data_IF_631764673949
#
_entry.id   IF_631764673949
#
_cell.length_a   1.000
_cell.length_b   1.000
_cell.length_c   1.000
_cell.angle_alpha   90.00
_cell.angle_beta   90.00
_cell.angle_gamma   90.00
#
_symmetry.space_group_name_H-M   'P 1'
#
loop_
_entity.id
_entity.type
_entity.pdbx_description
1 polymer ?
#
# COMPACT_ATOMS: atom_id res chain seq x y z
N UNK A 1 -12.54 28.60 -10.37
CA UNK A 1 -12.58 27.67 -9.24
C UNK A 1 -13.60 26.99 -9.19
N UNK A 2 -13.99 26.48 -10.51
CA UNK A 2 -15.30 25.39 -10.27
C UNK A 2 -15.21 23.87 -11.18
N UNK A 3 -13.73 23.61 -11.27
CA UNK A 3 -13.53 22.80 -11.71
C UNK A 3 -13.07 21.24 -11.55
N UNK A 4 -12.95 21.15 -9.96
CA UNK A 4 -12.46 19.86 -9.44
C UNK A 4 -13.38 19.26 -8.47
N UNK A 5 -14.39 19.35 -8.93
CA UNK A 5 -16.02 18.59 -8.22
C UNK A 5 -16.86 17.90 -8.71
N UNK A 6 -16.26 17.51 -9.90
CA UNK A 6 -17.08 16.58 -10.99
C UNK A 6 -16.60 14.86 -10.93
N UNK A 7 -15.27 15.19 -10.75
CA UNK A 7 -15.13 13.18 -10.61
C UNK A 7 -15.44 12.79 -9.60
N UNK A 8 -16.37 13.02 -8.36
CA UNK A 8 -16.72 12.56 -7.49
C UNK A 8 -17.95 12.06 -6.98
N UNK A 9 -19.20 12.40 -8.53
CA UNK A 9 -20.55 12.65 -8.43
C UNK A 9 -21.09 11.08 -8.58
N UNK A 10 -20.47 9.95 -8.64
CA UNK A 10 -20.81 8.63 -8.92
C UNK A 10 -20.58 7.81 -7.82
N UNK A 11 -20.08 8.42 -6.73
CA UNK A 11 -20.52 7.54 -5.89
C UNK A 11 -21.67 8.27 -4.55
N UNK A 12 -22.24 7.63 -4.00
CA UNK A 12 -23.97 8.06 -3.92
C UNK A 12 -23.66 8.76 -2.77
N UNK A 13 -24.77 9.88 -1.89
CA UNK A 13 -24.91 10.68 -1.20
C UNK A 13 -23.85 10.69 0.02
N UNK A 14 -22.54 11.18 0.11
CA UNK A 14 -22.04 11.10 1.55
C UNK A 14 -22.45 11.81 2.17
N UNK A 15 -23.17 12.64 1.72
CA UNK A 15 -24.11 13.95 2.68
C UNK A 15 -24.78 13.74 3.96
N UNK A 16 -25.11 12.36 4.11
CA UNK A 16 -25.61 11.98 5.22
C UNK A 16 -24.65 11.85 6.63
N UNK A 17 -23.59 11.71 6.80
CA UNK A 17 -22.76 11.20 7.91
C UNK A 17 -21.42 11.72 7.65
N UNK A 18 -21.07 13.53 6.88
CA UNK A 18 -20.40 14.05 7.37
C UNK A 18 -20.59 15.02 9.09
N UNK A 19 -19.67 14.19 9.88
CA UNK A 19 -19.72 15.07 11.23
C UNK A 19 -19.31 16.23 11.19
N UNK A 20 -20.00 17.19 11.40
CA UNK A 20 -19.56 18.65 11.44
C UNK A 20 -18.45 18.52 12.58
N UNK A 21 -17.40 19.75 12.42
CA UNK A 21 -16.33 19.38 13.43
C UNK A 21 -16.50 20.25 14.50
N UNK A 22 -17.71 20.78 14.74
CA UNK A 22 -17.93 21.15 16.37
C UNK A 22 -18.73 19.90 16.94
N UNK A 23 -19.43 18.75 16.20
CA UNK A 23 -19.88 17.59 16.53
C UNK A 23 -18.69 16.60 17.03
N UNK A 24 -17.60 16.61 16.31
CA UNK A 24 -16.62 15.63 16.57
C UNK A 24 -15.85 16.17 18.17
N UNK A 25 -15.93 17.35 18.24
CA UNK A 25 -15.12 17.82 19.61
C UNK A 25 -16.11 17.77 20.96
N UNK A 26 -17.44 17.15 20.50
CA UNK A 26 -18.28 16.73 21.84
C UNK A 26 -18.57 15.28 22.03
N UNK A 27 -18.28 14.54 21.48
CA UNK A 27 -18.42 12.91 21.10
C UNK A 27 -17.75 12.17 22.20
N UNK A 28 -18.72 11.53 22.89
CA UNK A 28 -17.90 10.20 24.05
C UNK A 28 -17.78 9.40 23.81
N UNK A 29 -16.88 8.31 24.28
CA UNK A 29 -16.94 6.75 23.65
C UNK A 29 -18.05 5.97 23.97
N UNK A 30 -18.94 6.54 24.39
CA UNK A 30 -20.52 6.20 24.06
C UNK A 30 -20.99 6.18 22.63
N UNK A 31 -21.16 7.63 22.26
CA UNK A 31 -21.03 7.72 20.66
C UNK A 31 -20.27 7.37 19.82
N UNK A 32 -18.70 6.94 20.07
CA UNK A 32 -18.03 6.36 18.84
C UNK A 32 -18.66 4.60 19.00
N UNK A 33 -19.06 3.66 20.68
CA UNK A 33 -19.31 2.78 20.25
C UNK A 33 -20.93 2.47 19.44
N UNK A 34 -21.81 3.56 19.33
CA UNK A 34 -22.71 3.51 18.48
C UNK A 34 -22.45 3.19 17.05
N UNK A 35 -21.68 4.25 16.86
CA UNK A 35 -21.41 4.68 15.35
C UNK A 35 -20.36 2.87 15.29
N UNK A 36 -20.02 2.19 16.06
CA UNK A 36 -19.19 0.91 15.79
C UNK A 36 -20.41 0.11 15.52
N UNK A 37 -21.52 0.14 16.35
CA UNK A 37 -23.03 -0.81 16.41
C UNK A 37 -23.60 -0.52 15.09
N UNK A 38 -23.49 0.88 13.97
CA UNK A 38 -23.78 1.22 12.93
C UNK A 38 -22.84 0.95 11.72
N UNK A 39 -21.72 0.47 11.97
CA UNK A 39 -20.88 0.63 10.62
C UNK A 39 -21.39 -0.84 10.12
N UNK A 40 -21.36 -0.31 8.68
CA UNK A 40 -21.38 -1.58 7.63
C UNK A 40 -20.20 -2.34 7.62
N UNK A 41 -19.26 -1.77 8.06
CA UNK A 41 -18.20 -2.89 7.82
C UNK A 41 -17.36 -3.78 9.07
N UNK A 42 -18.56 -3.56 10.32
CA UNK A 42 -18.29 -4.04 11.86
C UNK A 42 -18.12 -5.83 11.71
N UNK A 43 -18.68 -6.50 10.51
CA UNK A 43 -18.39 -7.44 10.47
C UNK A 43 -17.20 -8.25 9.86
N UNK A 44 -16.27 -7.28 9.78
CA UNK A 44 -15.11 -7.88 8.90
C UNK A 44 -14.37 -8.11 9.84
N UNK A 45 -14.56 -7.41 10.99
CA UNK A 45 -13.09 -7.27 11.77
C UNK A 45 -12.94 -8.75 12.62
N UNK A 46 -14.38 -9.17 12.56
CA UNK A 46 -14.28 -11.50 13.31
C UNK A 46 -13.60 -11.64 11.82
N UNK A 47 -13.17 -11.30 11.30
CA UNK A 47 -12.64 -12.48 9.99
C UNK A 47 -11.28 -12.40 10.34
N UNK A 48 -10.56 -11.75 11.38
CA UNK A 48 -9.38 -11.42 11.84
C UNK A 48 -9.39 -12.24 13.16
N UNK A 49 -8.02 -12.51 13.02
CA UNK A 49 -7.26 -13.06 14.36
C UNK A 49 -6.25 -11.93 14.86
N UNK A 50 -6.99 -10.79 15.57
CA UNK A 50 -6.49 -10.15 16.85
C UNK A 50 -6.21 -10.31 18.34
N UNK A 51 -5.14 -10.10 19.13
CA UNK A 51 -5.33 -10.30 20.38
C UNK A 51 -5.74 -9.81 21.07
N UNK A 52 -6.60 -10.38 22.29
CA UNK A 52 -7.05 -9.82 23.03
C UNK A 52 -6.39 -8.35 23.54
N UNK A 53 -6.94 -7.52 24.32
CA UNK A 53 -6.41 -6.32 24.95
C UNK A 53 -5.43 -5.49 23.75
N UNK A 54 -5.46 -6.13 22.58
CA UNK A 54 -4.60 -5.08 21.54
C UNK A 54 -5.17 -4.07 20.90
N UNK A 55 -4.94 -2.96 20.63
CA UNK A 55 -5.44 -2.09 19.44
C UNK A 55 -4.69 -1.67 18.47
N UNK A 56 -4.54 -2.40 17.27
CA UNK A 56 -3.85 -3.06 16.54
C UNK A 56 -3.65 -2.02 15.05
N UNK A 57 -2.67 -0.37 15.64
CA UNK A 57 -3.13 0.19 14.17
C UNK A 57 -1.45 0.23 13.20
N UNK A 58 -1.29 -0.44 12.93
CA UNK A 58 -0.07 -1.13 12.45
C UNK A 58 -0.15 -2.12 11.05
N UNK A 59 -1.39 -2.11 10.36
CA UNK A 59 -1.49 -2.44 9.14
C UNK A 59 -1.16 -1.82 8.16
N UNK A 60 -0.76 -0.93 8.08
CA UNK A 60 0.53 0.01 7.47
C UNK A 60 2.12 -0.49 6.99
N UNK A 61 2.17 -1.40 8.19
CA UNK A 61 3.43 -1.91 7.58
C UNK A 61 3.37 -3.56 7.72
N UNK A 62 1.96 -3.87 8.75
CA UNK A 62 1.84 -5.47 8.37
C UNK A 62 0.04 -5.58 8.60
N UNK A 63 -0.83 -6.04 7.41
CA UNK A 63 -1.89 -6.55 7.95
C UNK A 63 -2.45 -7.43 9.28
N UNK A 64 -3.27 -7.83 9.57
CA UNK A 64 -3.66 -8.94 10.57
C UNK A 64 -3.64 -9.99 9.63
N UNK A 65 -3.85 -11.36 10.54
CA UNK A 65 -4.20 -12.55 9.25
C UNK A 65 -5.73 -13.14 9.84
N UNK A 66 -5.83 -12.71 8.13
CA UNK A 66 -7.34 -13.66 8.22
C UNK A 66 -7.85 -14.42 8.29
N UNK A 67 -8.93 -14.57 9.40
CA UNK A 67 -8.86 -16.49 10.01
C UNK A 67 -9.08 -17.45 9.02
N UNK A 68 -9.41 -17.60 8.24
CA UNK A 68 -9.13 -18.32 6.90
C UNK A 68 -7.23 -18.49 6.17
N UNK A 69 -6.82 -18.00 6.36
CA UNK A 69 -5.55 -18.08 6.52
C UNK A 69 -4.65 -19.17 7.24
N UNK A 70 -4.95 -19.95 8.24
CA UNK A 70 -4.36 -20.57 8.49
C UNK A 70 -4.66 -22.15 7.64
N UNK A 71 -6.12 -22.57 7.73
CA UNK A 71 -6.41 -23.32 7.36
C UNK A 71 -6.40 -23.48 6.01
N UNK A 72 -6.31 -22.35 4.98
CA UNK A 72 -5.88 -22.27 3.46
C UNK A 72 -4.20 -22.94 3.43
N UNK A 73 -3.56 -22.39 4.08
CA UNK A 73 -2.14 -22.98 4.02
C UNK A 73 -1.70 -24.38 4.27
N UNK A 74 -2.41 -24.77 5.58
CA UNK A 74 -2.25 -25.78 5.45
C UNK A 74 -3.21 -26.93 4.92
N UNK A 75 -3.86 -26.60 3.84
CA UNK A 75 -4.26 -27.40 2.85
C UNK A 75 -3.48 -27.28 1.60
N UNK A 76 -3.02 -26.28 1.62
CA UNK A 76 -2.13 -26.34 0.43
C UNK A 76 -0.79 -27.50 0.81
N UNK A 77 -0.43 -27.15 1.84
CA UNK A 77 0.83 -28.39 2.32
C UNK A 77 0.27 -30.13 2.31
N UNK A 78 -1.04 -30.08 3.17
CA UNK A 78 -1.38 -31.64 3.45
C UNK A 78 -2.00 -32.16 2.41
N UNK A 79 -2.72 -31.03 1.11
CA UNK A 79 -3.61 -32.11 0.43
C UNK A 79 -2.82 -31.82 -1.14
N UNK A 80 -2.12 -30.32 -1.27
CA UNK A 80 -2.26 -29.82 -2.67
C UNK A 80 -0.72 -30.85 -2.80
N UNK A 81 0.02 -30.09 -1.86
CA UNK A 81 1.40 -30.82 -2.34
C UNK A 81 2.04 -31.76 -1.52
N UNK A 82 0.87 -32.37 -0.19
CA UNK A 82 1.26 -33.88 0.50
C UNK A 82 0.76 -34.75 -0.65
N UNK A 83 -0.69 -34.60 -1.45
CA UNK A 83 -1.23 -35.47 -1.92
C UNK A 83 -0.88 -35.93 -3.42
N UNK A 84 -1.12 -34.66 -3.86
CA UNK A 84 -1.27 -34.30 -5.10
C UNK A 84 0.49 -34.29 -5.73
N UNK A 85 0.87 -33.71 -5.13
CA UNK A 85 2.87 -33.50 -5.33
C UNK A 85 2.85 -32.96 -6.80
N UNK A 86 3.52 -33.36 -7.90
CA UNK A 86 4.08 -32.42 -8.94
C UNK A 86 2.40 -32.21 -9.94
N UNK A 87 1.49 -32.90 -9.66
CA UNK A 87 0.12 -32.63 -10.11
C UNK A 87 -0.23 -31.40 -9.79
N UNK A 88 -0.33 -31.15 -8.50
CA UNK A 88 -1.25 -29.78 -8.04
C UNK A 88 -0.59 -28.88 -9.13
N UNK A 89 0.36 -28.37 -10.16
CA UNK A 89 0.80 -27.42 -10.76
C UNK A 89 -0.50 -26.98 -11.81
N UNK A 90 -1.30 -28.72 -11.99
CA UNK A 90 -2.55 -28.31 -12.98
C UNK A 90 -3.48 -28.83 -11.91
N UNK A 91 -3.80 -29.84 -11.44
CA UNK A 91 -4.91 -29.91 -10.65
C UNK A 91 -5.72 -28.98 -9.07
N UNK A 92 -4.59 -28.23 -8.86
CA UNK A 92 -4.80 -27.36 -8.10
C UNK A 92 -4.50 -25.76 -8.46
N UNK A 93 -3.96 -26.03 -9.89
CA UNK A 93 -4.21 -24.69 -10.49
C UNK A 93 -3.10 -23.60 -9.95
N UNK A 94 -1.69 -24.36 -9.69
CA UNK A 94 -0.49 -23.52 -8.68
C UNK A 94 -0.11 -22.56 -10.14
N UNK A 95 -0.01 -23.70 -11.38
CA UNK A 95 0.30 -22.40 -12.59
C UNK A 95 -0.11 -21.15 -13.04
N UNK A 96 -1.19 -21.26 -12.94
CA UNK A 96 -2.41 -19.98 -13.12
C UNK A 96 -2.51 -19.13 -12.09
N UNK A 97 -1.91 -19.35 -10.70
CA UNK A 97 -2.11 -18.89 -9.68
C UNK A 97 -1.23 -17.27 -9.11
N UNK A 98 -0.47 -16.71 -10.14
CA UNK A 98 0.10 -15.16 -10.37
C UNK A 98 -0.95 -14.66 -10.91
N UNK A 99 -1.76 -14.96 -11.68
CA UNK A 99 -2.35 -14.11 -13.16
C UNK A 99 -3.53 -14.34 -12.53
N UNK A 100 -3.89 -15.21 -11.72
CA UNK A 100 -5.42 -15.65 -11.03
C UNK A 100 -5.41 -14.52 -10.07
N UNK A 101 -4.62 -14.04 -8.86
CA UNK A 101 -4.19 -14.02 -7.64
C UNK A 101 -4.28 -11.81 -8.42
N UNK A 102 -3.47 -11.69 -9.22
CA UNK A 102 -2.98 -10.41 -10.21
C UNK A 102 -3.79 -10.17 -10.41
N UNK A 103 -5.20 -10.86 -11.50
CA UNK A 103 -6.56 -10.06 -11.75
C UNK A 103 -7.30 -9.75 -10.72
N UNK A 104 -7.32 -10.02 -9.50
CA UNK A 104 -8.28 -10.25 -7.98
C UNK A 104 -7.29 -8.65 -7.63
N UNK A 105 -6.42 -8.89 -7.73
CA UNK A 105 -5.88 -7.26 -7.13
C UNK A 105 -6.19 -6.16 -7.93
N UNK A 106 -5.51 -6.35 -9.66
CA UNK A 106 -6.30 -5.71 -10.30
C UNK A 106 -7.78 -5.23 -10.53
N UNK A 107 -8.30 -5.98 -9.77
CA UNK A 107 -9.74 -5.39 -9.29
C UNK A 107 -9.74 -4.25 -9.03
N UNK A 108 -9.20 -4.81 -7.46
CA UNK A 108 -9.44 -3.42 -6.43
C UNK A 108 -8.35 -2.12 -6.66
N UNK A 109 -7.46 -2.47 -7.33
CA UNK A 109 -6.79 -1.21 -8.08
C UNK A 109 -6.75 -0.60 -9.39
N UNK A 110 -8.26 -0.73 -10.00
CA UNK A 110 -9.23 -0.74 -11.06
C UNK A 110 -8.13 -0.63 -12.64
N UNK A 111 -7.20 -1.19 -12.70
CA UNK A 111 -6.69 -2.23 -13.56
C UNK A 111 -7.71 -2.64 -14.85
N UNK A 112 -7.37 -2.33 -16.02
CA UNK A 112 -7.74 -3.94 -16.95
C UNK A 112 -7.34 -4.84 -16.89
N UNK A 113 -8.48 -5.09 -16.87
CA UNK A 113 -8.12 -7.22 -16.74
C UNK A 113 -6.78 -7.73 -17.61
N UNK A 114 -6.24 -8.68 -17.02
CA UNK A 114 -4.97 -9.42 -17.61
C UNK A 114 -3.67 -8.45 -17.44
N UNK A 115 -3.80 -7.11 -16.77
CA UNK A 115 -2.89 -6.09 -16.83
C UNK A 115 -1.64 -6.09 -15.80
N UNK A 116 -2.38 -7.33 -14.31
CA UNK A 116 -1.66 -7.22 -13.17
C UNK A 116 -1.62 -8.81 -13.03
N UNK A 117 -0.21 -8.78 -12.21
CA UNK A 117 0.72 -9.93 -12.38
C UNK A 117 1.37 -10.02 -10.55
N UNK A 118 1.03 -11.23 -10.03
CA UNK A 118 1.81 -11.64 -8.29
C UNK A 118 3.25 -11.85 -9.19
N UNK A 119 4.19 -11.10 -8.56
CA UNK A 119 4.95 -11.52 -8.92
C UNK A 119 6.25 -11.37 -8.06
N UNK A 120 7.44 -11.45 -7.44
CA UNK A 120 8.88 -11.40 -6.61
C UNK A 120 8.25 -10.21 -5.68
N UNK A 121 9.15 -9.16 -5.44
CA UNK A 121 8.97 -8.11 -4.35
C UNK A 121 8.97 -6.74 -5.24
N UNK A 122 8.27 -5.85 -4.40
CA UNK A 122 8.02 -4.30 -4.89
C UNK A 122 9.17 -4.12 -6.01
N UNK A 123 10.36 -4.11 -4.78
CA UNK A 123 11.92 -3.92 -5.19
C UNK A 123 12.66 -4.80 -6.70
N UNK A 124 12.03 -5.76 -6.70
CA UNK A 124 12.61 -6.70 -7.78
C UNK A 124 11.50 -5.98 -8.72
N UNK A 125 10.38 -6.14 -8.46
CA UNK A 125 9.46 -5.29 -9.48
C UNK A 125 9.50 -3.59 -10.47
N UNK A 126 9.91 -2.92 -9.17
CA UNK A 126 10.79 -1.66 -9.83
C UNK A 126 11.58 -1.81 -10.23
N UNK A 127 12.73 -2.90 -10.14
CA UNK A 127 13.58 -3.02 -11.55
C UNK A 127 13.01 -3.23 -12.62
N UNK A 128 12.33 -4.14 -12.64
CA UNK A 128 12.04 -4.61 -13.79
C UNK A 128 11.33 -3.63 -14.52
N UNK A 129 10.55 -3.20 -14.19
CA UNK A 129 9.91 -1.77 -14.42
C UNK A 129 10.08 -0.56 -14.88
N UNK A 130 11.52 0.20 -14.01
CA UNK A 130 12.32 1.29 -14.19
C UNK A 130 12.94 0.58 -15.70
N UNK A 131 13.75 -0.21 -15.64
CA UNK A 131 14.45 -0.73 -16.77
C UNK A 131 13.72 -1.05 -18.58
N UNK A 132 12.89 -1.54 -18.45
CA UNK A 132 11.77 -1.42 -19.36
C UNK A 132 11.42 -0.14 -19.38
N UNK A 133 10.77 0.84 -18.51
CA UNK A 133 10.13 2.64 -19.17
C UNK A 133 11.69 2.95 -19.82
N UNK A 134 12.90 2.67 -19.07
CA UNK A 134 13.92 3.35 -19.86
C UNK A 134 14.31 3.05 -21.10
N UNK A 135 14.27 1.81 -21.43
CA UNK A 135 13.80 0.95 -22.76
C UNK A 135 13.08 1.56 -24.00
N UNK A 136 11.80 1.77 -23.27
CA UNK A 136 10.73 2.35 -24.43
C UNK A 136 11.26 3.36 -24.37
N UNK A 137 11.70 4.06 -23.96
CA UNK A 137 11.97 5.68 -24.16
C UNK A 137 13.38 6.40 -24.37
N UNK A 138 13.68 5.90 -25.58
CA UNK A 138 15.32 6.04 -26.13
C UNK A 138 15.48 7.37 -26.29
N UNK A 139 16.75 8.01 -26.21
CA UNK A 139 17.14 9.30 -25.62
C UNK A 139 16.56 10.07 -24.44
N UNK A 140 15.91 9.66 -23.70
CA UNK A 140 15.65 9.99 -22.65
C UNK A 140 16.55 9.12 -21.23
N UNK A 141 17.17 10.07 -20.14
CA UNK A 141 17.71 9.13 -19.41
C UNK A 141 17.57 8.90 -17.94
N UNK A 142 16.85 10.36 -17.78
CA UNK A 142 16.20 10.61 -15.89
C UNK A 142 14.99 9.77 -15.65
N UNK A 143 15.38 9.10 -14.62
CA UNK A 143 13.81 8.83 -13.31
C UNK A 143 13.99 9.97 -12.75
N UNK A 144 12.63 10.66 -12.47
CA UNK A 144 12.21 11.74 -11.77
C UNK A 144 11.82 11.08 -10.80
N UNK A 145 11.96 11.29 -9.90
CA UNK A 145 11.02 11.36 -8.19
C UNK A 145 11.00 12.24 -7.69
N UNK A 146 10.79 12.41 -6.08
CA UNK A 146 10.58 13.39 -5.30
C UNK A 146 11.42 12.95 -3.93
N UNK A 147 11.53 14.15 -3.49
CA UNK A 147 12.13 14.01 -1.73
C UNK A 147 11.01 13.20 -1.18
N UNK A 148 11.89 12.63 -0.34
CA UNK A 148 11.05 11.50 0.90
C UNK A 148 10.10 10.58 -0.15
N UNK A 149 10.44 9.94 -1.07
CA UNK A 149 10.01 8.66 -1.78
C UNK A 149 10.42 7.77 -1.23
N UNK A 150 10.36 6.40 -0.95
CA UNK A 150 10.43 6.02 0.01
C UNK A 150 11.91 4.97 -0.50
N UNK A 151 12.71 4.63 0.36
CA UNK A 151 13.97 4.45 0.07
C UNK A 151 14.82 3.68 -0.84
N UNK A 152 13.73 2.30 -0.71
CA UNK A 152 13.99 1.60 -1.74
C UNK A 152 13.40 1.40 -2.59
N UNK A 153 13.09 2.46 -3.48
CA UNK A 153 12.43 2.78 -4.30
C UNK A 153 14.09 3.71 -5.05
N UNK A 154 14.08 5.03 -4.31
CA UNK A 154 15.60 5.07 -4.76
C UNK A 154 16.85 4.50 -5.27
N UNK A 155 16.93 3.46 -3.81
CA UNK A 155 17.75 2.31 -4.09
C UNK A 155 17.83 1.58 -5.46
N UNK A 156 16.91 1.17 -5.79
CA UNK A 156 16.37 0.53 -7.20
C UNK A 156 16.62 1.45 -8.58
N UNK A 157 16.36 2.37 -8.36
CA UNK A 157 16.43 3.74 -9.16
C UNK A 157 18.04 3.84 -9.51
N UNK A 158 18.86 4.01 -8.25
CA UNK A 158 20.19 4.32 -8.53
C UNK A 158 21.10 2.95 -8.45
N UNK A 159 20.58 1.75 -8.01
CA UNK A 159 21.29 0.66 -8.60
C UNK A 159 21.16 0.24 -9.95
N UNK A 160 19.91 0.05 -10.39
CA UNK A 160 19.68 0.57 -12.17
C UNK A 160 20.48 1.56 -12.77
N UNK A 161 20.83 2.93 -12.77
CA UNK A 161 21.29 3.47 -13.34
C UNK A 161 22.66 3.66 -12.98
N UNK A 162 23.36 2.79 -12.30
CA UNK A 162 25.16 2.83 -12.46
C UNK A 162 25.14 1.27 -12.76
N UNK A 163 24.24 0.32 -12.93
CA UNK A 163 24.34 -1.01 -14.07
C UNK A 163 24.52 -0.45 -15.65
N UNK A 164 23.69 0.28 -15.74
CA UNK A 164 23.40 0.65 -17.19
C UNK A 164 24.77 1.64 -17.94
N UNK A 165 25.42 2.42 -17.40
CA UNK A 165 26.59 3.35 -17.09
C UNK A 165 26.39 3.97 -18.53
N UNK A 166 25.19 4.50 -19.07
CA UNK A 166 25.23 5.03 -20.38
C UNK A 166 24.97 6.70 -20.04
N UNK A 167 25.30 7.35 -18.92
CA UNK A 167 24.48 8.65 -18.99
C UNK A 167 22.98 8.59 -17.93
N UNK A 168 22.43 7.77 -18.33
CA UNK A 168 20.81 7.78 -17.07
C UNK A 168 21.76 8.17 -15.78
N UNK A 169 20.23 8.98 -15.18
CA UNK A 169 20.44 9.57 -14.08
C UNK A 169 18.70 9.64 -13.01
N UNK A 170 19.35 9.31 -12.03
CA UNK A 170 18.49 9.64 -10.96
C UNK A 170 18.06 11.00 -10.18
N UNK A 171 17.17 11.75 -10.75
CA UNK A 171 16.38 13.17 -10.48
C UNK A 171 15.79 13.19 -9.23
N UNK A 172 16.13 14.04 -7.93
CA UNK A 172 15.15 13.79 -6.66
C UNK A 172 14.75 15.44 -6.97
N UNK A 173 13.38 15.21 -6.29
CA UNK A 173 13.28 16.92 -6.51
C UNK A 173 12.17 17.09 -5.53
N UNK A 174 12.13 18.35 -5.12
CA UNK A 174 10.92 18.69 -4.34
C UNK A 174 9.33 18.80 -4.79
N UNK A 175 9.44 19.06 -6.15
CA UNK A 175 8.50 19.17 -6.92
C UNK A 175 8.36 18.88 -8.29
N UNK A 176 8.29 17.48 -8.18
CA UNK A 176 7.99 16.80 -9.49
C UNK A 176 7.83 16.61 -10.81
N UNK A 177 6.81 17.37 -10.62
CA UNK A 177 5.66 18.19 -11.41
C UNK A 177 6.55 19.51 -12.10
N UNK A 178 6.96 20.51 -11.74
CA UNK A 178 7.25 21.42 -12.09
C UNK A 178 9.12 21.36 -12.60
N UNK A 179 9.38 20.06 -12.50
CA UNK A 179 10.57 19.22 -13.06
C UNK A 179 10.43 18.44 -14.08
N UNK A 180 9.43 18.20 -14.87
CA UNK A 180 9.00 17.62 -16.08
C UNK A 180 9.66 17.91 -17.08
N UNK A 181 10.31 17.47 -17.97
CA UNK A 181 11.16 17.74 -19.21
C UNK A 181 11.22 16.87 -20.35
N UNK A 182 11.69 17.35 -21.43
CA UNK A 182 12.37 16.14 -22.14
C UNK A 182 13.20 15.41 -22.19
N UNK A 183 14.27 15.50 -21.17
CA UNK A 183 14.95 14.12 -21.07
C UNK A 183 14.32 13.04 -19.72
N UNK A 184 12.83 13.56 -19.56
CA UNK A 184 12.85 12.56 -18.30
C UNK A 184 12.01 11.50 -18.96
N UNK A 185 12.35 10.07 -18.82
CA UNK A 185 11.71 8.81 -19.43
C UNK A 185 10.46 8.35 -18.22
N UNK A 186 10.62 8.30 -17.07
CA UNK A 186 9.70 8.15 -16.53
C UNK A 186 9.97 9.01 -15.16
N UNK A 187 8.34 8.96 -14.63
CA UNK A 187 7.80 9.85 -13.26
C UNK A 187 8.00 8.79 -12.17
N UNK A 188 8.99 8.15 -11.86
CA UNK A 188 8.66 7.29 -9.96
C UNK A 188 8.19 7.34 -8.78
N UNK A 189 6.96 7.86 -8.49
CA UNK A 189 6.11 8.04 -7.36
C UNK A 189 5.52 7.26 -6.42
N UNK A 190 5.61 7.33 -5.18
CA UNK A 190 5.00 6.67 -4.44
C UNK A 190 3.30 7.40 -4.15
N UNK A 191 2.64 6.77 -4.06
CA UNK A 191 0.92 6.90 -4.67
C UNK A 191 0.66 7.85 -2.71
N UNK A 192 0.57 7.34 -1.71
CA UNK A 192 0.29 7.87 -0.39
C UNK A 192 1.80 7.69 0.20
N UNK A 193 2.63 8.54 0.96
CA UNK A 193 3.53 8.23 1.00
C UNK A 193 3.97 8.16 2.32
N UNK A 194 5.01 7.08 2.60
CA UNK A 194 5.00 6.25 3.79
C UNK A 194 4.92 6.72 5.00
N UNK A 195 5.51 8.06 5.26
CA UNK A 195 5.76 8.43 6.42
C UNK A 195 4.87 9.66 6.71
N UNK A 196 4.15 10.53 6.48
CA UNK A 196 3.03 11.18 6.50
C UNK A 196 1.72 10.85 5.97
N UNK A 197 1.62 10.20 5.47
CA UNK A 197 0.10 9.46 4.90
C UNK A 197 -0.01 10.11 3.59
N UNK A 198 0.17 11.40 3.15
CA UNK A 198 0.08 12.30 2.01
C UNK A 198 -0.13 11.69 0.92
N UNK A 199 -1.33 12.07 -0.31
CA UNK A 199 -1.29 10.96 -1.18
C UNK A 199 -1.52 12.36 -2.56
N UNK A 200 -1.25 12.06 -3.44
CA UNK A 200 -0.86 12.36 -4.73
C UNK A 200 -2.21 12.39 -5.61
N UNK A 201 -2.71 13.56 -6.50
CA UNK A 201 -3.51 13.45 -7.51
C UNK A 201 -3.03 12.42 -8.53
N UNK A 202 -3.40 11.24 -8.70
CA UNK A 202 -2.81 10.25 -9.25
C UNK A 202 -3.15 10.70 -11.02
N UNK A 203 -4.07 10.97 -10.98
CA UNK A 203 -5.04 11.74 -12.33
C UNK A 203 -3.41 13.09 -12.99
N UNK A 204 -3.70 13.95 -12.24
CA UNK A 204 -2.95 14.97 -13.01
C UNK A 204 -1.61 14.70 -12.44
N UNK A 205 -0.92 13.66 -11.76
CA UNK A 205 0.59 13.35 -12.30
C UNK A 205 0.69 12.73 -13.06
N UNK A 206 0.03 11.87 -13.56
CA UNK A 206 -0.18 10.73 -14.25
C UNK A 206 -0.15 11.66 -16.00
N UNK A 207 -1.12 12.73 -16.29
CA UNK A 207 -1.43 13.08 -16.92
C UNK A 207 -0.33 14.64 -17.34
N UNK A 208 0.38 14.99 -16.46
CA UNK A 208 1.54 15.61 -16.34
C UNK A 208 2.54 15.02 -17.27
N UNK A 209 3.08 13.72 -16.57
CA UNK A 209 4.18 13.02 -16.92
C UNK A 209 4.10 12.51 -18.56
N UNK A 210 2.74 12.44 -18.76
CA UNK A 210 2.37 12.01 -20.17
C UNK A 210 2.59 13.10 -21.63
N UNK A 211 1.38 14.36 -20.75
CA UNK A 211 2.34 16.42 -21.52
C UNK A 211 3.73 16.07 -21.68
N UNK A 212 4.60 15.77 -21.18
CA UNK A 212 5.53 16.02 -20.60
C UNK A 212 6.93 14.75 -21.76
N UNK A 213 5.69 13.62 -22.44
CA UNK A 213 6.33 12.83 -22.83
C UNK A 213 6.99 11.41 -22.07
N UNK A 214 6.99 11.67 -21.22
CA UNK A 214 6.87 10.57 -19.64
C UNK A 214 6.79 9.80 -19.44
N UNK A 215 7.11 8.14 -19.09
CA UNK A 215 5.63 7.31 -18.77
C UNK A 215 5.71 7.43 -17.34
N UNK A 216 4.82 6.83 -16.15
CA UNK A 216 4.33 7.14 -14.88
C UNK A 216 4.67 5.32 -14.29
N UNK A 217 5.40 5.53 -13.18
CA UNK A 217 5.34 4.28 -12.37
C UNK A 217 5.31 4.71 -10.64
N UNK A 218 3.59 4.26 -10.53
CA UNK A 218 3.40 4.37 -8.94
C UNK A 218 3.47 3.31 -8.25
N UNK A 219 4.05 3.76 -6.97
CA UNK A 219 4.28 2.77 -5.65
C UNK A 219 2.85 2.98 -4.95
N UNK A 220 2.25 1.65 -5.43
CA UNK A 220 1.07 1.58 -4.27
C UNK A 220 0.76 0.44 -3.36
N UNK A 221 2.03 0.76 -2.46
CA UNK A 221 2.51 -0.12 -1.15
C UNK A 221 1.34 0.07 -0.27
N UNK A 222 1.00 1.57 -0.15
CA UNK A 222 0.22 2.02 0.72
C UNK A 222 -1.35 2.76 0.19
N UNK A 223 -1.67 2.66 -0.76
CA UNK A 223 -2.55 2.70 -1.46
C UNK A 223 -3.75 1.23 -1.91
N UNK A 224 -3.04 0.66 -2.41
CA UNK A 224 -4.07 -0.46 -2.48
C UNK A 224 -4.19 -1.44 -1.58
N UNK A 225 -5.81 -1.15 -1.46
CA UNK A 225 -6.71 -1.88 -0.20
C UNK A 225 -6.99 -0.94 0.57
N UNK A 226 -6.16 0.38 0.42
CA UNK A 226 -6.58 1.53 1.19
C UNK A 226 -7.22 2.54 1.05
N UNK A 227 -7.20 2.78 -0.28
CA UNK A 227 -8.08 3.96 -1.04
C UNK A 227 -8.24 3.49 -2.44
N UNK A 228 -9.46 4.31 -2.43
CA UNK A 228 -9.77 3.73 -4.42
C UNK A 228 -8.91 4.18 -5.19
N UNK A 229 -8.93 2.99 -6.52
CA UNK A 229 -7.68 3.60 -7.32
C UNK A 229 -8.69 3.34 -8.58
N UNK A 230 -8.12 3.61 -9.68
CA UNK A 230 -8.39 3.73 -11.12
C UNK A 230 -7.58 3.58 -12.04
N UNK A 231 -6.77 2.80 -11.80
CA UNK A 231 -5.18 2.92 -12.37
C UNK A 231 -6.24 2.98 -14.40
N UNK A 232 -6.94 2.48 -14.70
CA UNK A 232 -7.29 2.26 -16.46
C UNK A 232 -8.17 3.75 -16.30
N UNK A 233 -8.61 3.86 -15.60
CA UNK A 233 -9.34 5.88 -15.77
C UNK A 233 -8.49 6.41 -15.79
N UNK A 234 -7.24 6.20 -14.62
CA UNK A 234 -6.36 7.50 -14.92
C UNK A 234 -5.17 7.37 -15.83
N UNK A 235 -5.39 6.70 -16.99
CA UNK A 235 -4.12 6.03 -17.69
C UNK A 235 -3.16 5.58 -17.25
N UNK A 236 -2.82 4.92 -16.04
CA UNK A 236 -1.93 4.66 -15.26
C UNK A 236 -0.92 3.99 -16.33
N UNK A 237 0.51 4.52 -16.43
CA UNK A 237 1.26 3.28 -17.42
C UNK A 237 1.89 1.77 -16.65
N UNK A 238 2.39 2.39 -15.52
CA UNK A 238 2.91 1.40 -14.76
C UNK A 238 2.83 1.05 -13.30
N UNK A 239 2.72 0.20 -12.05
CA UNK A 239 2.21 0.21 -10.76
C UNK A 239 2.82 -1.07 -10.13
N UNK A 240 3.51 -0.77 -9.39
CA UNK A 240 4.11 -2.15 -8.27
C UNK A 240 3.35 -1.78 -6.78
N UNK A 241 3.17 -2.88 -6.12
CA UNK A 241 2.60 -2.91 -4.55
C UNK A 241 3.26 -3.85 -3.98
N UNK A 242 2.99 -4.01 -3.13
CA UNK A 242 3.47 -4.89 -1.81
C UNK A 242 1.92 -5.97 -1.68
N UNK A 243 1.92 -7.01 -1.04
CA UNK A 243 1.06 -7.57 -0.60
C UNK A 243 0.73 -8.08 1.09
N UNK A 244 1.79 -7.90 1.54
CA UNK A 244 1.56 -7.95 3.16
C UNK A 244 0.78 -6.95 4.39
N UNK A 245 0.97 -5.19 3.60
CA UNK A 245 0.16 -4.43 4.37
C UNK A 245 -1.63 -4.61 3.96
N UNK A 246 -1.88 -3.79 3.40
CA UNK A 246 -3.41 -3.47 3.52
C UNK A 246 -4.27 -4.68 2.71
N UNK A 247 -3.38 -5.48 2.06
CA UNK A 247 -3.81 -6.93 1.13
C UNK A 247 -3.89 -8.00 2.60
N UNK A 248 -3.24 -8.01 3.02
CA UNK A 248 -3.38 -8.96 4.69
C UNK A 248 -2.71 -10.10 4.06
N UNK A 249 -1.90 -10.35 3.24
CA UNK A 249 -0.95 -11.38 2.55
C UNK A 249 0.04 -12.22 3.61
N UNK A 250 -0.08 -11.54 4.62
CA UNK A 250 0.96 -12.04 5.65
C UNK A 250 2.54 -12.06 5.63
N UNK A 251 3.24 -11.87 6.69
CA UNK A 251 5.00 -11.65 6.44
C UNK A 251 5.44 -12.48 5.05
N UNK A 252 6.16 -11.68 4.23
CA UNK A 252 6.56 -12.17 2.89
C UNK A 252 5.80 -12.20 1.92
N UNK A 253 4.40 -11.67 2.03
CA UNK A 253 3.77 -11.76 0.97
C UNK A 253 4.68 -11.39 -0.40
N UNK A 254 4.26 -12.47 -2.03
CA UNK A 254 4.58 -11.47 -2.32
C UNK A 254 3.79 -10.25 -3.24
N UNK A 255 4.77 -9.40 -3.84
CA UNK A 255 4.15 -8.52 -4.39
C UNK A 255 3.75 -8.45 -5.60
N UNK A 256 3.11 -7.90 -6.50
CA UNK A 256 2.05 -7.26 -7.84
C UNK A 256 3.02 -6.56 -8.27
N UNK A 257 2.84 -6.21 -10.21
CA UNK A 257 3.01 -5.53 -10.87
C UNK A 257 1.99 -5.38 -11.68
N UNK A 258 1.75 -4.37 -12.50
CA UNK A 258 0.15 -3.64 -13.31
C UNK A 258 1.07 -2.86 -14.50
N UNK A 259 0.82 -3.58 -15.80
CA UNK A 259 1.34 -2.67 -17.11
C UNK A 259 0.13 -2.21 -17.64
N UNK A 260 0.03 -0.98 -17.99
CA UNK A 260 -1.29 -0.87 -19.20
C UNK A 260 -1.29 -1.51 -20.26
N UNK A 261 -2.29 -1.79 -20.83
CA UNK A 261 -2.52 -2.86 -22.19
C UNK A 261 -1.63 -2.66 -22.92
N UNK A 262 -2.05 -0.87 -23.71
CA UNK A 262 -1.27 -0.45 -24.29
C UNK A 262 0.31 -0.33 -24.21
N UNK A 263 0.88 -0.73 -23.11
CA UNK A 263 2.52 -1.15 -23.32
C UNK A 263 3.07 -2.70 -23.47
N UNK A 264 2.36 -3.17 -23.16
CA UNK A 264 2.31 -4.65 -22.60
C UNK A 264 2.93 -5.36 -23.82
N UNK A 265 2.98 -4.90 -25.09
CA UNK A 265 3.60 -5.92 -26.52
C UNK A 265 4.81 -5.57 -26.73
N UNK A 266 5.05 -3.90 -26.41
CA UNK A 266 6.36 -3.31 -26.54
C UNK A 266 7.25 -3.27 -25.70
N UNK A 267 7.11 -3.62 -24.09
CA UNK A 267 7.83 -3.55 -22.84
C UNK A 267 8.50 -4.32 -23.04
N UNK A 268 10.38 -4.60 -22.86
CA UNK A 268 11.14 -5.23 -22.60
C UNK A 268 11.40 -5.29 -21.08
N UNK A 269 11.42 -6.86 -20.47
CA UNK A 269 11.73 -6.94 -19.22
C UNK A 269 13.06 -7.06 -19.02
N UNK A 270 13.62 -6.45 -18.04
CA UNK A 270 15.53 -6.97 -18.25
C UNK A 270 15.86 -8.60 -17.64
N UNK A 271 14.74 -9.19 -16.66
CA UNK A 271 15.11 -10.18 -16.15
C UNK A 271 13.48 -11.10 -16.99
N UNK A 272 14.70 -11.86 -17.70
CA UNK A 272 13.80 -13.09 -18.76
C UNK A 272 14.02 -14.13 -17.23
N UNK A 273 12.59 -15.00 -17.59
CA UNK A 273 12.87 -16.20 -16.65
C UNK A 273 11.61 -17.14 -17.43
N UNK A 274 11.79 -18.69 -17.15
CA UNK A 274 11.38 -19.93 -18.11
C UNK A 274 9.92 -19.71 -17.71
N UNK A 275 9.41 -19.09 -16.53
CA UNK A 275 7.48 -19.03 -16.70
C UNK A 275 7.15 -17.95 -17.29
N UNK A 276 8.28 -17.01 -17.61
CA UNK A 276 7.93 -15.69 -18.48
C UNK A 276 7.66 -16.62 -20.25
N UNK A 277 8.50 -16.72 -20.78
CA UNK A 277 8.80 -17.63 -21.59
C UNK A 277 7.22 -18.45 -23.07
N UNK A 278 7.06 -17.84 -24.04
CA UNK A 278 5.56 -17.96 -24.29
C UNK A 278 5.49 -19.82 -24.58
N UNK A 279 6.61 -20.24 -24.30
CA UNK A 279 6.19 -22.17 -24.11
C UNK A 279 7.02 -22.04 -23.02
N UNK A 280 6.95 -22.52 -21.88
CA UNK A 280 7.63 -22.28 -20.62
C UNK A 280 7.95 -23.98 -20.43
N UNK A 281 7.32 -25.22 -21.25
CA UNK A 281 7.80 -26.13 -20.91
C UNK A 281 8.60 -26.96 -22.15
N UNK A 282 8.59 -25.97 -22.96
CA UNK A 282 9.04 -26.30 -24.44
C UNK A 282 10.86 -26.79 -24.46
N UNK A 283 11.00 -25.91 -23.13
CA UNK A 283 12.52 -25.69 -22.68
C UNK A 283 13.55 -25.27 -23.63
N UNK A 284 13.36 -24.67 -24.90
CA UNK A 284 14.17 -23.62 -25.68
C UNK A 284 14.94 -23.18 -25.14
N UNK A 285 16.24 -22.98 -25.57
CA UNK A 285 17.45 -22.22 -24.84
C UNK A 285 17.03 -20.64 -25.55
N UNK A 286 16.04 -20.66 -26.56
CA UNK A 286 16.39 -18.92 -26.98
C UNK A 286 15.09 -18.55 -25.92
N UNK A 287 14.94 -17.39 -25.57
CA UNK A 287 13.92 -16.95 -24.59
C UNK A 287 12.70 -15.95 -25.79
N UNK A 288 11.81 -16.29 -25.70
CA UNK A 288 10.65 -16.18 -26.30
C UNK A 288 9.85 -15.35 -25.26
N UNK A 289 9.47 -14.00 -25.41
CA UNK A 289 8.57 -13.45 -24.42
C UNK A 289 7.15 -14.24 -24.29
N UNK A 290 6.73 -14.25 -23.10
CA UNK A 290 5.01 -14.60 -23.14
C UNK A 290 4.03 -13.41 -23.65
N UNK A 291 2.81 -13.44 -24.33
CA UNK A 291 2.23 -12.46 -24.21
C UNK A 291 1.84 -11.54 -23.04
N UNK A 292 1.00 -10.85 -23.29
CA UNK A 292 0.71 -9.77 -21.70
C UNK A 292 1.48 -9.43 -20.74
N UNK A 293 0.83 -9.54 -19.36
CA UNK A 293 1.74 -9.70 -18.37
C UNK A 293 2.73 -10.59 -17.80
N UNK A 294 2.05 -12.20 -18.28
CA UNK A 294 2.97 -13.20 -18.04
C UNK A 294 4.58 -13.26 -18.36
N UNK A 295 4.73 -12.22 -18.88
CA UNK A 295 6.08 -12.20 -19.27
C UNK A 295 6.99 -11.69 -18.19
N UNK A 296 6.39 -11.01 -17.30
CA UNK A 296 6.68 -10.87 -15.69
C UNK A 296 6.89 -11.68 -14.72
N UNK A 297 6.39 -13.15 -14.84
CA UNK A 297 6.42 -14.09 -14.15
C UNK A 297 7.67 -15.09 -14.26
N UNK A 298 9.03 -14.60 -13.79
CA UNK A 298 10.63 -14.53 -13.85
C UNK A 298 10.81 -16.00 -13.05
N UNK A 299 9.77 -16.70 -12.52
CA UNK A 299 10.44 -18.00 -12.01
C UNK A 299 9.36 -18.47 -11.11
N UNK A 300 9.56 -19.91 -10.74
CA UNK A 300 8.31 -20.67 -9.99
C UNK A 300 7.71 -19.40 -8.86
N UNK A 301 6.70 -19.19 -8.82
CA UNK A 301 5.73 -19.06 -7.92
C UNK A 301 5.49 -19.13 -6.52
N UNK A 302 5.67 -18.30 -5.44
CA UNK A 302 6.10 -18.83 -3.78
C UNK A 302 4.83 -19.34 -3.46
N UNK A 303 4.16 -20.53 -3.93
CA UNK A 303 3.02 -20.67 -3.83
C UNK A 303 2.15 -20.71 -2.03
N UNK A 304 2.98 -20.93 -1.38
CA UNK A 304 2.54 -20.85 -0.21
C UNK A 304 1.84 -19.42 0.18
N UNK A 305 2.87 -18.59 0.29
CA UNK A 305 2.60 -17.33 0.52
C UNK A 305 1.68 -16.70 -0.98
N UNK A 306 1.88 -17.11 -1.75
CA UNK A 306 0.82 -16.12 -2.97
C UNK A 306 -0.71 -16.89 -2.31
N UNK A 307 -0.87 -18.22 -1.77
CA UNK A 307 -2.34 -18.63 -1.04
C UNK A 307 -2.87 -17.93 0.02
N UNK A 308 -2.11 -17.61 0.90
CA UNK A 308 -2.18 -16.52 1.80
C UNK A 308 -2.59 -15.09 1.39
N UNK A 309 -1.85 -14.64 0.63
CA UNK A 309 -2.28 -13.33 -0.23
C UNK A 309 -3.71 -13.60 -0.84
N UNK A 310 -4.33 -14.65 -1.75
CA UNK A 310 -5.54 -15.02 -2.23
C UNK A 310 -6.24 -14.67 -0.95
N UNK A 311 -6.03 -15.28 0.02
CA UNK A 311 -7.00 -14.99 1.21
C UNK A 311 -7.47 -13.60 1.58
N UNK A 312 -6.55 -12.83 1.83
CA UNK A 312 -6.31 -11.37 2.13
C UNK A 312 -7.22 -10.79 0.71
N UNK A 313 -7.04 -10.93 -0.75
CA UNK A 313 -7.12 -10.31 -1.20
C UNK A 313 -8.53 -10.48 -1.65
N UNK A 314 -9.43 -11.96 -1.05
CA UNK A 314 -10.59 -12.19 -1.63
C UNK A 314 -11.53 -11.90 0.02
N UNK A 315 -10.62 -11.62 1.04
CA UNK A 315 -11.27 -10.95 1.97
C UNK A 315 -11.80 -9.19 1.36
N UNK A 316 -10.48 -8.65 0.81
CA UNK A 316 -10.76 -7.07 0.24
C UNK A 316 -12.15 -7.03 -0.65
N UNK A 317 -11.79 -7.60 -0.94
CA UNK A 317 -13.10 -7.78 -2.44
C UNK A 317 -14.02 -7.96 -2.14
N UNK A 318 -14.75 -8.20 -0.78
CA UNK A 318 -16.01 -8.63 -0.31
C UNK A 318 -16.51 -6.92 0.22
N UNK A 319 -15.77 -6.48 0.58
CA UNK A 319 -15.67 -4.50 1.29
C UNK A 319 -16.51 -3.83 0.21
N UNK A 320 -17.04 -2.83 0.23
CA UNK A 320 -17.15 -1.62 -0.27
C UNK A 320 -16.05 -0.66 -0.56
N UNK A 321 -15.36 -0.13 -1.81
CA UNK A 321 -14.25 0.47 -1.60
C UNK A 321 -14.85 2.06 -1.00
N UNK A 322 -16.08 2.01 -1.23
CA UNK A 322 -16.64 3.52 -0.72
C UNK A 322 -16.55 3.32 0.57
N UNK A 323 -17.20 2.53 1.13
CA UNK A 323 -17.43 2.26 2.75
C UNK A 323 -16.11 1.98 3.33
N UNK A 324 -15.24 1.43 2.77
CA UNK A 324 -13.97 1.40 3.41
C UNK A 324 -13.25 3.05 3.27
N UNK A 325 -13.51 3.50 2.24
CA UNK A 325 -12.73 5.01 2.50
C UNK A 325 -13.62 5.96 2.83
N UNK A 326 -14.48 6.04 3.18
CA UNK A 326 -15.70 6.49 4.10
C UNK A 326 -15.18 6.62 5.68
N UNK A 327 -14.78 4.91 6.19
CA UNK A 327 -14.82 5.29 7.38
C UNK A 327 -13.53 5.23 8.01
N UNK A 328 -12.29 5.33 6.83
CA UNK A 328 -10.78 5.16 6.97
C UNK A 328 -10.81 6.88 6.84
N UNK A 329 -11.33 7.61 6.33
CA UNK A 329 -11.40 9.02 6.62
C UNK A 329 -11.89 9.66 7.95
N UNK A 330 -13.16 9.02 8.81
CA UNK A 330 -13.86 9.13 9.67
C UNK A 330 -12.63 9.35 10.68
N UNK A 331 -12.10 7.35 10.60
CA UNK A 331 -11.04 7.41 11.31
C UNK A 331 -9.60 8.13 11.77
N UNK A 332 -9.65 8.80 10.44
CA UNK A 332 -8.14 9.65 10.33
C UNK A 332 -8.27 11.42 11.19
N UNK A 333 -10.05 11.52 10.75
CA UNK A 333 -10.37 13.18 11.59
C UNK A 333 -10.92 12.61 12.94
N UNK A 334 -11.11 11.43 13.17
CA UNK A 334 -11.23 11.51 14.58
C UNK A 334 -10.01 11.40 15.65
N UNK A 335 -8.60 10.87 15.18
CA UNK A 335 -7.54 10.66 15.57
C UNK A 335 -6.65 11.78 16.01
N UNK A 336 -7.46 12.60 14.61
CA UNK A 336 -6.31 13.69 14.43
C UNK A 336 -7.15 14.78 15.72
N UNK A 337 -8.25 14.91 15.27
CA UNK A 337 -8.60 15.95 16.40
C UNK A 337 -9.05 15.20 17.77
N UNK A 338 -8.75 14.16 18.53
CA UNK A 338 -8.61 13.79 19.71
C UNK A 338 -7.45 13.85 20.18
N UNK A 339 -6.09 13.87 19.05
CA UNK A 339 -4.92 13.99 19.76
C UNK A 339 -4.45 15.46 20.20
N UNK A 340 -5.31 17.12 18.68
CA UNK A 340 -5.25 17.90 18.85
C UNK A 340 -5.65 18.54 20.23
N UNK A 341 -7.12 17.77 20.77
CA UNK A 341 -7.92 18.21 21.90
C UNK A 341 -6.92 17.76 23.38
N UNK A 342 -6.56 16.40 23.71
CA UNK A 342 -6.02 15.36 24.63
C UNK A 342 -4.56 15.70 24.41
N UNK A 343 -4.00 16.03 23.81
CA UNK A 343 -2.57 16.29 23.93
C UNK A 343 -2.03 17.00 23.02
N UNK A 344 -2.77 18.81 23.20
CA UNK A 344 -2.41 20.00 22.86
C UNK A 344 -1.14 20.61 23.19
N UNK A 345 -0.55 19.93 24.62
CA UNK A 345 0.63 20.46 25.21
C UNK A 345 1.57 20.03 25.20
N UNK A 346 1.93 19.18 24.32
CA UNK A 346 2.33 17.41 24.47
C UNK A 346 3.14 17.43 23.13
N UNK A 347 3.26 18.41 22.07
CA UNK A 347 4.81 18.90 21.33
C UNK A 347 3.86 18.08 20.01
N UNK A 348 3.10 17.29 19.77
CA UNK A 348 2.64 16.72 18.37
C UNK A 348 2.75 17.45 17.96
N UNK A 349 3.02 17.36 16.34
CA UNK A 349 2.91 18.72 14.85
C UNK A 349 2.96 16.97 14.20
N UNK A 350 1.27 17.76 13.47
CA UNK A 350 0.71 16.86 12.36
C UNK A 350 1.32 16.89 11.04
N UNK A 351 1.99 15.13 10.70
CA UNK A 351 2.76 15.59 9.67
C UNK A 351 1.00 14.99 8.35
N UNK A 352 0.39 15.11 8.64
CA UNK A 352 -0.49 14.28 8.08
C UNK A 352 -1.30 15.57 7.22
N UNK A 353 -1.95 15.38 6.34
CA UNK A 353 -2.43 16.23 5.76
C UNK A 353 -4.38 16.46 6.08
N UNK A 354 -4.58 17.59 6.79
CA UNK A 354 -5.85 17.95 7.48
C UNK A 354 -6.75 17.87 6.26
N UNK A 355 -6.77 18.05 4.57
CA UNK A 355 -7.48 17.49 4.19
C UNK A 355 -7.91 16.37 3.76
N UNK A 356 -8.92 15.34 3.86
CA UNK A 356 -9.17 13.92 3.56
C UNK A 356 -9.15 13.43 2.20
N UNK A 357 -9.20 14.51 1.25
CA UNK A 357 -8.71 14.09 -0.01
C UNK A 357 -6.76 13.99 -0.27
N UNK A 358 -6.38 14.32 0.59
CA UNK A 358 -4.65 14.62 0.45
C UNK A 358 -4.19 13.96 0.95
N UNK A 359 -4.86 12.51 1.97
CA UNK A 359 -4.33 11.62 2.39
C UNK A 359 -4.43 10.17 2.80
N UNK A 360 -4.15 9.43 2.82
CA UNK A 360 -4.36 7.71 2.43
C UNK A 360 -4.88 7.33 3.80
N UNK A 361 -4.85 6.20 4.26
CA UNK A 361 -5.40 5.56 5.57
C UNK A 361 -4.70 5.04 6.53
N UNK A 362 -3.64 6.26 7.03
CA UNK A 362 -3.05 6.54 8.10
C UNK A 362 -2.81 8.06 8.83
N UNK A 363 -2.49 8.26 9.79
CA UNK A 363 -2.41 9.25 10.58
C UNK A 363 -0.94 9.48 10.98
N UNK A 364 -0.25 10.41 11.45
CA UNK A 364 1.00 10.83 11.62
C UNK A 364 1.51 11.72 11.73
N UNK A 365 2.47 11.72 13.20
CA UNK A 365 2.69 12.49 14.11
C UNK A 365 4.52 12.98 14.44
N UNK A 366 4.95 14.50 14.13
CA UNK A 366 6.62 14.14 14.93
C UNK A 366 6.43 14.66 16.34
N UNK A 367 7.37 13.80 16.65
CA UNK A 367 7.85 13.93 17.89
C UNK A 367 8.89 14.04 18.19
N UNK A 368 9.68 14.40 18.74
CA UNK A 368 11.65 14.40 19.42
C UNK A 368 11.77 12.95 19.81
N UNK A 369 10.46 12.57 21.23
CA UNK A 369 11.37 11.08 21.57
C UNK A 369 9.71 10.82 20.85
N UNK A 370 9.51 10.35 19.86
CA UNK A 370 8.31 9.66 19.16
C UNK A 370 8.71 8.09 19.04
N UNK A 371 10.39 7.78 19.16
CA UNK A 371 10.17 6.29 19.26
C UNK A 371 9.85 5.63 20.73
N UNK A 372 10.48 6.36 21.69
CA UNK A 372 10.31 6.37 23.32
C UNK A 372 8.70 6.26 23.22
N UNK A 373 7.90 7.14 23.35
CA UNK A 373 6.45 7.18 23.19
C UNK A 373 5.99 5.78 22.41
N UNK A 374 6.08 5.89 21.17
CA UNK A 374 5.83 4.72 20.82
C UNK A 374 5.81 3.43 21.33
N UNK A 375 7.21 3.10 21.93
CA UNK A 375 7.56 1.65 22.90
C UNK A 375 6.43 1.91 23.98
N UNK A 376 6.18 2.79 24.07
CA UNK A 376 5.65 2.54 25.92
C UNK A 376 4.18 2.27 25.59
N UNK A 377 3.64 2.78 24.36
CA UNK A 377 2.16 2.74 23.52
C UNK A 377 2.18 1.08 23.51
N UNK A 378 2.84 0.59 22.84
CA UNK A 378 2.98 -1.22 22.47
C UNK A 378 2.98 -1.85 23.56
N UNK A 379 4.06 -1.11 24.72
CA UNK A 379 3.51 -2.20 25.96
C UNK A 379 2.13 -2.20 26.80
N UNK A 380 1.03 -0.93 26.59
CA UNK A 380 0.17 -0.60 26.79
C UNK A 380 -1.25 -1.21 25.54
N UNK A 381 -0.64 -2.07 24.77
CA UNK A 381 -1.08 -2.73 23.82
C UNK A 381 -2.02 -1.53 22.68
N UNK A 382 -1.46 -0.45 22.69
CA UNK A 382 -1.51 0.08 21.43
C UNK A 382 -0.56 -0.15 20.64
N UNK A 383 -0.51 -0.59 19.06
CA UNK A 383 0.61 -0.97 18.46
C UNK A 383 0.34 -0.04 17.27
N UNK A 384 1.43 0.72 17.20
CA UNK A 384 1.42 1.20 15.88
C UNK A 384 2.99 1.32 15.60
N UNK A 385 3.67 2.12 14.72
CA UNK A 385 4.95 2.15 14.63
C UNK A 385 5.96 3.84 14.33
N UNK A 386 6.84 3.99 14.51
CA UNK A 386 7.72 4.31 14.33
C UNK A 386 8.61 5.12 13.05
N UNK A 387 8.80 5.78 12.76
CA UNK A 387 9.83 5.94 11.57
C UNK A 387 10.46 7.66 11.87
N UNK A 388 11.79 6.99 11.52
CA UNK A 388 13.12 8.29 12.05
C UNK A 388 12.97 9.37 10.95
N UNK A 389 13.75 10.66 11.41
CA UNK A 389 13.79 10.49 12.90
C UNK A 389 12.64 10.89 14.04
N UNK A 390 11.32 11.07 13.53
CA UNK A 390 10.46 11.36 14.48
C UNK A 390 8.87 11.11 14.35
N UNK A 391 8.51 10.56 13.54
CA UNK A 391 7.50 10.35 12.88
C UNK A 391 6.91 8.77 13.55
N UNK A 392 5.51 9.29 14.78
CA UNK A 392 4.72 7.88 15.03
C UNK A 392 3.72 8.22 13.81
N UNK A 393 3.03 6.73 13.80
CA UNK A 393 2.35 6.57 12.27
C UNK A 393 1.30 5.40 12.89
N UNK A 394 0.05 5.53 12.80
CA UNK A 394 -0.56 4.50 12.98
C UNK A 394 -1.37 4.48 11.84
N UNK A 395 -1.59 3.02 11.59
CA UNK A 395 -2.43 2.62 10.28
C UNK A 395 -4.12 2.77 10.35
N UNK A 396 -4.91 3.12 10.01
CA UNK A 396 -6.04 2.87 10.02
C UNK A 396 -7.09 2.26 8.92
N UNK A 397 -6.94 0.81 9.28
CA UNK A 397 -7.12 0.24 8.68
C UNK A 397 -9.15 -0.56 8.71
N UNK A 398 -9.66 0.14 7.97
CA UNK A 398 -11.57 0.33 8.22
C UNK A 398 -12.15 -0.99 8.93
N UNK A 399 -11.23 -2.51 8.15
CA UNK A 399 -11.87 -3.65 8.08
C UNK A 399 -12.10 -4.19 9.25
N UNK A 400 -10.39 -3.97 10.31
CA UNK A 400 -10.45 -4.05 11.78
C UNK A 400 -10.40 -3.23 12.33
N UNK A 401 -10.53 -2.00 12.51
CA UNK A 401 -10.15 -0.91 13.06
C UNK A 401 -11.35 -0.19 13.61
N UNK A 402 -11.78 -0.05 14.48
CA UNK A 402 -13.29 0.74 15.22
C UNK A 402 -13.35 2.07 15.66
N UNK A 403 -14.10 2.80 16.12
CA UNK A 403 -14.33 4.29 16.15
C UNK A 403 -14.30 4.59 17.74
N UNK A 404 -14.18 3.05 18.55
CA UNK A 404 -13.88 3.19 19.97
C UNK A 404 -12.16 2.53 20.25
N UNK A 405 -11.99 2.27 19.24
CA UNK A 405 -10.45 1.71 18.91
C UNK A 405 -9.74 3.13 18.78
N UNK A 406 -9.86 3.98 18.30
CA UNK A 406 -8.97 5.48 18.07
C UNK A 406 -9.51 5.90 19.44
N UNK A 407 -10.47 6.35 20.17
CA UNK A 407 -10.54 6.47 21.42
C UNK A 407 -10.02 6.17 22.42
N UNK A 408 -9.90 5.09 22.27
CA UNK A 408 -8.76 4.20 23.49
C UNK A 408 -7.33 4.33 23.58
N UNK A 409 -7.40 4.64 22.00
CA UNK A 409 -5.39 4.59 21.72
C UNK A 409 -5.06 5.90 22.46
N UNK A 410 -6.16 6.85 21.74
CA UNK A 410 -5.55 8.17 22.00
C UNK A 410 -5.11 8.71 23.41
N UNK A 411 -6.70 8.14 24.41
CA UNK A 411 -6.61 7.90 25.86
C UNK A 411 -5.40 7.48 26.49
N UNK A 412 -5.16 6.44 25.96
CA UNK A 412 -3.23 5.74 26.25
C UNK A 412 -2.57 6.14 26.09
N UNK A 413 -2.11 7.11 24.78
CA UNK A 413 -1.41 8.24 24.34
C UNK A 413 -1.05 9.57 25.29
N UNK A 414 -2.46 9.91 25.93
CA UNK A 414 -2.74 10.75 26.65
C UNK A 414 -2.40 10.53 28.00
N UNK A 415 -2.53 9.76 28.53
CA UNK A 415 -1.92 8.80 29.69
C UNK A 415 -0.26 8.50 29.95
N UNK A 416 0.13 8.05 28.66
CA UNK A 416 1.84 7.89 28.52
C UNK A 416 2.38 9.23 28.63
N UNK A 417 1.42 10.55 28.17
CA UNK A 417 2.12 11.59 27.77
C UNK A 417 2.47 11.94 29.46
N UNK A 418 1.23 12.46 30.25
CA UNK A 418 0.76 12.58 31.47
C UNK A 418 1.57 12.38 32.27
N UNK A 419 1.74 11.16 32.21
CA UNK A 419 2.53 9.95 33.63
C UNK A 419 4.04 10.75 33.30
N UNK A 420 4.35 10.38 32.20
CA UNK A 420 5.33 10.43 31.82
C UNK A 420 6.15 9.25 31.21
N UNK A 421 5.69 7.79 31.55
CA UNK A 421 6.47 6.75 31.24
C UNK A 421 7.77 6.20 30.26
N UNK A 422 7.03 7.33 29.06
CA UNK A 422 7.87 6.96 28.09
C UNK A 422 9.26 7.45 28.12
N UNK A 423 9.99 8.34 29.28
CA UNK A 423 11.26 8.67 30.02
C UNK A 423 11.75 7.45 30.46
N UNK A 424 10.79 6.17 30.70
CA UNK A 424 11.34 5.22 31.29
C UNK A 424 13.03 4.70 29.76
N UNK A 425 14.22 4.35 30.80
CA UNK A 425 15.68 4.36 29.84
C UNK A 425 15.46 3.19 29.35
N UNK A 426 14.43 2.10 29.25
CA UNK A 426 14.34 1.00 28.57
C UNK A 426 13.17 0.94 27.02
N UNK A 427 12.97 2.49 27.03
CA UNK A 427 12.32 2.61 25.49
C UNK A 427 13.30 3.84 24.65
N UNK A 428 14.46 3.99 25.75
CA UNK A 428 15.54 4.99 24.61
C UNK A 428 16.13 4.37 24.31
N UNK A 429 16.32 2.81 24.16
CA UNK A 429 17.36 2.01 23.59
C UNK A 429 16.31 1.34 21.89
N UNK A 430 16.63 2.18 21.06
CA UNK A 430 16.37 1.57 19.96
C UNK A 430 16.23 0.28 19.34
N UNK A 431 15.67 -0.17 18.89
CA UNK A 431 15.88 -2.00 18.33
C UNK A 431 15.61 -1.96 17.05
N UNK A 432 15.93 -2.81 16.15
CA UNK A 432 16.14 -2.70 14.61
C UNK A 432 14.50 -2.79 14.09
N UNK A 433 13.25 -3.20 14.90
CA UNK A 433 12.15 -3.31 14.35
C UNK A 433 11.37 -2.60 15.40
N UNK A 434 10.60 -1.66 15.25
CA UNK A 434 9.77 -1.18 16.24
C UNK A 434 9.13 -2.30 17.11
#
# INVERSE_FOLDING_TARGET
VTGALTAWSHYGSAEAFLLDDVRMAHLTRGDLAALDAADPLASFRDRFMLPEGVIYLDGNSLGPVPKATPGRVADVVAREWGNALIRAWTEHGWIDSPARVGDKIGRLIGAAPGSTVVADSTSVNLFKLLAAALDARPGRLVILTETGNFPTDLYMAQGLVALLGRGHALRVVDDPRGALGPDVAVLMLTHVNYRSGAMHDMAAMTHAAHAAGALVLWDLSHSAGAVPLQLAADDVDLAVGCGYKFLNGGPGAPAFLSVAPRLQAGLRLPLTGWLGHAEPFAFDPVYWPAAGIARAVVGTPPVLSLAALEVGVDLMLQAPVAELRAKSVRLADLFLTLVAQECADDGFAPLTPANASQRGSQVSFAHPDGYAIMQALIERGVIGDFRAPDALRFGLAPLYVRYVDVWDAVAVLHDVMRIGSWRDLRFQTRRSVT
#
